data_IF_455785268654
#
_entry.id   IF_455785268654
#
_cell.length_a   1.000
_cell.length_b   1.000
_cell.length_c   1.000
_cell.angle_alpha   90.00
_cell.angle_beta   90.00
_cell.angle_gamma   90.00
#
_symmetry.space_group_name_H-M   'P 1'
#
loop_
_entity.id
_entity.type
_entity.pdbx_description
1 polymer ?
#
# COMPACT_ATOMS: atom_id res chain seq x y z
N UNK A 1 8.18 -18.09 -0.11
CA UNK A 1 6.91 -17.46 -1.58
C UNK A 1 6.56 -16.29 -0.67
N UNK A 2 5.74 -16.40 0.13
CA UNK A 2 4.84 -14.94 0.32
C UNK A 2 5.52 -14.09 1.08
N UNK A 3 6.70 -14.21 1.81
CA UNK A 3 7.53 -12.90 1.92
C UNK A 3 8.32 -12.21 0.60
N UNK A 4 8.51 -13.11 -0.53
CA UNK A 4 9.40 -12.57 -1.28
C UNK A 4 8.28 -11.90 -2.25
N UNK A 5 6.74 -12.29 -2.55
CA UNK A 5 5.84 -11.62 -3.26
C UNK A 5 5.37 -10.20 -2.41
N UNK A 6 5.48 -9.95 -0.79
CA UNK A 6 5.07 -9.40 0.12
C UNK A 6 6.33 -8.09 -0.55
N UNK A 7 7.26 -8.59 -0.22
CA UNK A 7 8.96 -7.60 -0.70
C UNK A 7 8.65 -6.88 -1.73
N UNK A 8 8.41 -7.51 -3.04
CA UNK A 8 8.19 -7.36 -4.16
C UNK A 8 7.03 -6.34 -4.43
N UNK A 9 5.50 -6.59 -3.76
CA UNK A 9 4.99 -5.60 -3.96
C UNK A 9 4.99 -4.55 -3.30
N UNK A 10 5.71 -3.81 -2.29
CA UNK A 10 5.81 -3.08 -1.50
C UNK A 10 7.08 -1.89 -2.30
N UNK A 11 8.50 -2.63 -2.93
CA UNK A 11 9.16 -2.20 -4.14
C UNK A 11 8.73 -2.22 -4.84
N UNK A 12 7.59 -2.09 -5.33
CA UNK A 12 7.08 -1.73 -6.27
C UNK A 12 6.08 -0.24 -6.59
N UNK A 13 5.19 -0.85 -5.61
CA UNK A 13 4.32 0.15 -4.97
C UNK A 13 5.48 1.77 -4.55
N UNK A 14 6.87 1.50 -3.87
CA UNK A 14 7.92 2.63 -3.71
C UNK A 14 8.14 3.26 -4.74
N UNK A 15 8.23 2.26 -5.81
CA UNK A 15 9.08 2.89 -7.06
C UNK A 15 7.91 3.86 -7.99
N UNK A 16 6.32 3.33 -8.01
CA UNK A 16 5.84 4.26 -8.10
C UNK A 16 5.72 5.53 -7.48
N UNK A 17 5.72 5.68 -6.01
CA UNK A 17 5.58 6.48 -4.87
C UNK A 17 6.81 7.50 -5.13
N UNK A 18 8.05 7.32 -5.41
CA UNK A 18 9.42 7.52 -5.66
C UNK A 18 9.15 8.52 -7.27
N UNK A 19 8.24 8.37 -8.01
CA UNK A 19 8.23 9.09 -8.48
C UNK A 19 6.77 10.01 -9.33
N UNK A 20 5.92 10.08 -7.65
CA UNK A 20 4.96 10.82 -7.92
C UNK A 20 5.00 12.15 -7.56
N UNK A 21 3.76 12.70 -6.94
CA UNK A 21 3.36 14.24 -6.76
C UNK A 21 3.10 13.93 -5.02
N UNK A 22 2.45 12.43 -5.02
CA UNK A 22 1.82 11.71 -3.86
C UNK A 22 2.44 12.03 -2.48
N UNK A 23 2.28 13.01 -1.63
CA UNK A 23 2.98 12.56 0.06
C UNK A 23 1.83 11.35 0.07
N UNK A 24 3.22 10.33 0.83
CA UNK A 24 3.05 8.90 1.57
C UNK A 24 4.27 7.99 1.92
N UNK A 25 4.07 7.23 1.97
CA UNK A 25 5.08 6.43 2.18
C UNK A 25 4.28 4.81 2.00
N UNK A 26 5.18 3.46 1.44
CA UNK A 26 4.95 2.50 1.29
C UNK A 26 6.22 1.44 2.76
N UNK A 27 5.61 0.66 3.34
CA UNK A 27 6.55 -0.01 3.92
C UNK A 27 6.00 -1.56 4.15
N UNK A 28 6.79 -2.42 3.97
CA UNK A 28 7.28 -3.71 4.01
C UNK A 28 7.21 -4.07 5.45
N UNK A 29 6.26 -4.63 6.23
CA UNK A 29 6.19 -4.86 7.29
C UNK A 29 6.26 -6.34 7.78
N UNK A 30 6.87 -6.64 8.88
CA UNK A 30 6.97 -8.23 9.31
C UNK A 30 7.05 -8.18 10.50
N UNK A 31 5.29 -8.60 10.56
CA UNK A 31 4.85 -8.79 12.85
C UNK A 31 5.44 -10.01 13.30
N UNK A 32 5.57 -10.05 14.77
CA UNK A 32 6.01 -10.78 15.55
C UNK A 32 5.62 -12.02 15.53
N UNK A 33 4.10 -12.12 15.17
CA UNK A 33 3.52 -13.37 15.04
C UNK A 33 4.27 -14.22 13.64
N UNK A 34 5.01 -13.65 12.77
CA UNK A 34 5.94 -14.56 11.72
C UNK A 34 5.15 -13.65 10.32
N UNK A 35 3.78 -13.50 10.26
CA UNK A 35 3.04 -12.69 8.95
C UNK A 35 3.59 -11.78 8.30
N UNK A 36 3.60 -11.43 7.05
CA UNK A 36 4.07 -10.26 6.54
C UNK A 36 2.84 -9.24 5.70
N UNK A 37 2.86 -8.20 5.73
CA UNK A 37 2.24 -7.19 5.34
C UNK A 37 2.66 -5.76 4.23
N UNK A 38 2.22 -4.92 3.53
CA UNK A 38 2.46 -4.37 3.42
C UNK A 38 1.57 -2.88 3.51
N UNK A 39 2.14 -1.36 3.62
CA UNK A 39 1.35 -1.09 4.37
C UNK A 39 1.37 0.55 3.24
N UNK A 40 0.24 1.15 2.84
CA UNK A 40 0.71 1.87 2.15
C UNK A 40 -0.06 3.63 2.94
N UNK A 41 0.08 4.27 3.01
CA UNK A 41 -0.23 5.80 3.52
C UNK A 41 -0.13 6.77 3.17
N UNK A 42 -1.66 7.17 2.50
CA UNK A 42 -1.24 8.49 2.07
C UNK A 42 -1.38 10.02 2.81
N UNK A 43 -0.79 10.77 2.53
CA UNK A 43 -1.65 12.04 3.52
C UNK A 43 -2.18 12.87 2.79
N UNK A 44 -3.08 13.26 3.00
CA UNK A 44 -4.09 14.33 1.96
C UNK A 44 -4.91 14.99 3.21
N UNK A 45 -5.27 16.30 3.37
CA UNK A 45 -6.34 17.15 3.75
C UNK A 45 -7.95 16.34 3.43
N UNK A 46 -7.33 15.85 2.85
CA UNK A 46 -9.63 15.15 2.56
C UNK A 46 -9.58 14.15 3.84
N UNK A 47 -8.77 13.35 4.01
CA UNK A 47 -8.93 12.59 5.16
C UNK A 47 -8.70 12.67 6.51
N UNK A 48 -9.99 12.33 7.32
CA UNK A 48 -10.33 13.22 9.03
C UNK A 48 -9.26 13.21 10.03
N UNK A 49 -8.03 12.54 9.08
CA UNK A 49 -6.48 12.84 10.05
C UNK A 49 -5.29 12.88 9.20
N UNK A 50 -6.07 13.72 8.07
CA UNK A 50 -5.21 13.75 7.54
C UNK A 50 -4.05 13.10 6.67
N UNK A 51 -4.55 11.84 6.53
CA UNK A 51 -3.84 10.68 6.58
C UNK A 51 -5.17 9.50 6.30
N UNK A 52 -4.87 8.25 5.56
CA UNK A 52 -5.19 6.90 5.81
C UNK A 52 -3.89 6.03 4.92
N UNK A 53 -4.20 4.78 5.66
CA UNK A 53 -3.60 3.89 5.13
C UNK A 53 -4.54 2.40 4.81
N UNK A 54 -4.01 2.14 3.56
CA UNK A 54 -4.15 1.13 3.00
C UNK A 54 -3.19 -0.15 3.61
N UNK A 55 -4.14 -1.75 4.10
CA UNK A 55 -3.14 -2.69 5.17
C UNK A 55 -3.44 -3.64 3.91
N UNK A 56 -2.60 -4.07 3.14
CA UNK A 56 -2.37 -5.36 2.32
C UNK A 56 -1.65 -6.87 3.43
N UNK A 57 -2.43 -7.68 2.99
CA UNK A 57 -1.62 -8.84 4.22
C UNK A 57 -1.45 -9.77 3.19
N UNK A 58 -0.72 -10.92 3.65
CA UNK A 58 -0.29 -12.39 3.41
C UNK A 58 -1.28 -13.14 3.57
N UNK A 59 -2.18 -13.00 4.30
CA UNK A 59 -3.32 -13.88 4.18
C UNK A 59 -4.43 -13.91 3.43
N UNK A 60 -4.72 -12.73 3.06
CA UNK A 60 -5.55 -12.44 1.68
C UNK A 60 -5.65 -13.81 0.21
N UNK A 61 -6.46 -13.40 -0.27
CA UNK A 61 -6.79 -14.12 -1.46
C UNK A 61 -5.57 -13.53 -2.53
N UNK A 62 -5.24 -13.91 -3.70
CA UNK A 62 -4.57 -13.26 -4.69
C UNK A 62 -5.26 -12.00 -5.12
N UNK A 63 -6.51 -12.48 -5.64
CA UNK A 63 -7.53 -11.04 -6.33
C UNK A 63 -7.74 -10.05 -4.94
N UNK A 64 -7.97 -10.20 -4.03
CA UNK A 64 -7.74 -9.23 -3.02
C UNK A 64 -6.43 -8.19 -3.10
N UNK A 65 -5.46 -9.05 -2.90
CA UNK A 65 -4.19 -8.34 -3.40
C UNK A 65 -3.89 -7.44 -4.39
N UNK A 66 -4.26 -7.88 -5.27
CA UNK A 66 -4.34 -7.64 -6.58
C UNK A 66 -5.21 -6.20 -6.46
N UNK A 67 -6.30 -6.41 -6.22
CA UNK A 67 -7.23 -5.67 -6.07
C UNK A 67 -6.78 -4.52 -5.32
N UNK A 68 -6.36 -4.54 -4.24
CA UNK A 68 -5.18 -3.51 -2.94
C UNK A 68 -4.16 -2.68 -3.63
N UNK A 69 -3.67 -3.34 -4.07
CA UNK A 69 -2.42 -3.03 -5.32
C UNK A 69 -2.41 -2.20 -6.34
N UNK A 70 -3.47 -2.09 -6.95
CA UNK A 70 -4.21 -1.44 -7.82
C UNK A 70 -4.85 -0.18 -7.19
N UNK A 71 -5.53 -0.22 -6.40
CA UNK A 71 -6.10 1.00 -5.33
C UNK A 71 -5.25 1.91 -5.37
N UNK A 72 -4.07 1.32 -4.40
CA UNK A 72 -2.86 2.01 -4.06
C UNK A 72 -2.07 2.57 -5.54
N UNK A 73 -1.95 1.61 -6.66
CA UNK A 73 -1.51 2.09 -7.62
C UNK A 73 -2.50 3.83 -8.19
N UNK A 74 -3.60 3.14 -7.80
CA UNK A 74 -4.57 4.58 -8.52
C UNK A 74 -4.27 5.85 -7.55
N UNK A 75 -4.13 5.68 -6.67
CA UNK A 75 -3.98 6.63 -5.57
C UNK A 75 -2.44 7.59 -6.00
N UNK A 76 -1.75 6.62 -5.87
CA UNK A 76 -0.14 7.39 -6.43
C UNK A 76 -0.23 8.05 -7.62
N UNK A 77 -0.79 7.07 -9.00
CA UNK A 77 -1.22 7.84 -9.90
C UNK A 77 -1.65 8.92 -10.15
N UNK A 78 -2.84 9.58 -9.37
CA UNK A 78 -3.87 10.21 -9.90
C UNK A 78 -3.87 11.38 -9.07
N UNK A 79 -3.39 10.94 -7.35
CA UNK A 79 -3.81 12.17 -6.15
C UNK A 79 -5.17 11.71 -5.88
N UNK A 80 -5.85 10.90 -5.80
CA UNK A 80 -7.01 10.38 -5.59
C UNK A 80 -7.01 9.79 -4.27
N UNK A 81 -8.02 10.10 -2.94
CA UNK A 81 -8.39 9.35 -1.97
C UNK A 81 -8.78 8.08 -2.03
N UNK A 82 -8.21 7.43 -0.83
CA UNK A 82 -8.11 6.25 -0.59
C UNK A 82 -9.79 5.81 0.12
N UNK A 83 -10.53 5.68 -1.04
CA UNK A 83 -12.33 4.92 -0.37
C UNK A 83 -11.85 4.05 0.06
N UNK A 84 -13.49 3.63 1.07
CA UNK A 84 -13.40 2.46 1.92
C UNK A 84 -14.00 1.32 0.40
#
# INVERSE_FOLDING_TARGET
MEKEKMLSIANKLNLYLAISEVHGFVQFWQSSAGSFSVHFTHFDERYPYDNKTLFIYDWQSDEEIESLVNKAKEVIARGGVLND
#
